data_IF_059633667576
#
_entry.id   IF_059633667576
#
_cell.length_a   1.000
_cell.length_b   1.000
_cell.length_c   1.000
_cell.angle_alpha   90.00
_cell.angle_beta   90.00
_cell.angle_gamma   90.00
#
_symmetry.space_group_name_H-M   'P 1'
#
loop_
_entity.id
_entity.type
_entity.pdbx_description
1 polymer ?
#
# COMPACT_ATOMS: atom_id res chain seq x y z
N UNK A 1 13.50 28.75 22.52
CA UNK A 1 13.18 28.91 21.19
C UNK A 1 13.73 28.31 20.02
N UNK A 2 13.20 27.02 19.56
CA UNK A 2 13.83 25.91 18.72
C UNK A 2 14.29 26.56 17.29
N UNK A 3 14.82 26.67 16.38
CA UNK A 3 15.18 27.11 15.16
C UNK A 3 14.21 26.54 14.56
N UNK A 4 13.55 27.13 13.66
CA UNK A 4 12.43 26.39 13.06
C UNK A 4 13.67 26.26 11.64
N UNK A 5 14.38 24.76 11.89
CA UNK A 5 14.92 24.69 10.58
C UNK A 5 14.22 24.40 9.30
N UNK A 6 15.05 25.21 8.07
CA UNK A 6 14.45 25.33 7.00
C UNK A 6 13.94 23.57 6.26
N UNK A 7 12.36 23.47 6.48
CA UNK A 7 11.87 21.97 6.22
C UNK A 7 12.34 22.09 4.79
N UNK A 8 12.98 21.36 3.99
CA UNK A 8 13.48 20.88 2.78
C UNK A 8 11.77 20.63 2.12
N UNK A 9 11.94 21.01 0.89
CA UNK A 9 10.52 20.31 0.18
C UNK A 9 10.40 19.15 -0.23
N UNK A 10 9.42 18.50 -0.63
CA UNK A 10 9.17 17.08 -0.96
C UNK A 10 10.03 16.77 -1.89
N UNK A 11 10.39 17.37 -3.09
CA UNK A 11 11.29 17.19 -4.18
C UNK A 11 12.42 17.05 -3.83
N UNK A 12 12.99 18.18 -2.84
CA UNK A 12 14.59 17.97 -2.58
C UNK A 12 14.95 17.06 -1.64
N UNK A 13 13.98 16.46 -0.99
CA UNK A 13 13.84 15.36 0.31
C UNK A 13 14.30 14.58 -0.32
N UNK A 14 13.86 14.06 -2.16
CA UNK A 14 13.76 13.13 -2.46
C UNK A 14 14.88 12.93 -3.24
N UNK A 15 15.37 13.83 -3.91
CA UNK A 15 16.47 14.24 -4.44
C UNK A 15 17.88 13.39 -4.45
N UNK A 16 18.43 12.64 -5.26
CA UNK A 16 19.85 11.55 -5.16
C UNK A 16 19.27 10.67 -3.99
N UNK A 17 18.35 10.47 -3.80
CA UNK A 17 17.83 9.28 -2.88
C UNK A 17 17.38 8.01 -3.74
N UNK A 18 17.09 6.74 -3.59
CA UNK A 18 17.11 5.72 -3.75
C UNK A 18 16.10 4.74 -3.03
N UNK A 19 14.57 4.61 -4.04
CA UNK A 19 13.57 4.82 -3.29
C UNK A 19 13.29 2.75 -3.78
N UNK A 20 13.11 2.24 -2.47
CA UNK A 20 11.99 1.22 -2.83
C UNK A 20 10.94 0.78 -3.08
N UNK A 21 9.94 0.21 -4.16
CA UNK A 21 8.95 0.69 -3.93
C UNK A 21 8.27 -1.57 -4.50
N UNK A 22 7.75 -2.24 -3.27
CA UNK A 22 6.90 -3.33 -3.63
C UNK A 22 5.08 -2.88 -3.97
N UNK A 23 5.08 -3.97 -4.81
CA UNK A 23 3.62 -3.94 -5.52
C UNK A 23 3.39 -2.57 -6.37
N UNK A 24 4.80 -2.18 -7.22
CA UNK A 24 4.75 -1.45 -7.65
C UNK A 24 4.08 -1.55 -9.06
N UNK A 25 3.50 -2.93 -9.52
CA UNK A 25 2.37 -3.18 -10.55
C UNK A 25 1.29 -3.00 -10.27
N UNK A 26 0.86 -2.98 -8.95
CA UNK A 26 -0.41 -2.68 -8.65
C UNK A 26 -0.83 -1.01 -8.21
N UNK A 27 -2.56 -1.17 -8.46
CA UNK A 27 -3.32 -0.22 -8.46
C UNK A 27 -2.66 1.54 -7.88
N UNK A 28 -2.37 1.11 -6.59
CA UNK A 28 -2.01 2.28 -6.22
C UNK A 28 -0.16 2.46 -6.47
N UNK A 29 0.14 1.43 -6.57
CA UNK A 29 2.07 1.47 -7.01
C UNK A 29 1.97 1.87 -8.17
N UNK A 30 1.81 1.76 -9.16
CA UNK A 30 1.71 2.49 -10.37
C UNK A 30 1.39 3.96 -10.34
N UNK A 31 0.77 4.46 -9.44
CA UNK A 31 0.48 6.10 -9.20
C UNK A 31 1.51 6.52 -8.08
N UNK A 32 2.29 6.01 -7.50
CA UNK A 32 3.37 6.19 -6.43
C UNK A 32 4.25 6.27 -7.52
N UNK A 33 4.39 5.33 -8.47
CA UNK A 33 5.38 5.62 -9.27
C UNK A 33 5.71 6.88 -9.82
N UNK A 34 4.27 6.54 -10.74
CA UNK A 34 4.64 8.06 -11.50
C UNK A 34 4.63 9.47 -11.29
N UNK A 35 3.95 9.53 -9.80
CA UNK A 35 3.91 10.80 -9.20
C UNK A 35 5.21 11.14 -8.42
N UNK A 36 6.00 10.12 -7.93
CA UNK A 36 7.33 10.02 -7.44
C UNK A 36 8.10 10.93 -8.93
N UNK A 37 8.14 9.49 -10.24
CA UNK A 37 9.09 10.51 -10.99
C UNK A 37 8.96 11.83 -11.55
N UNK A 38 7.79 12.20 -11.16
CA UNK A 38 6.93 12.90 -12.55
C UNK A 38 7.29 14.40 -11.35
N UNK A 39 7.09 14.24 -9.70
CA UNK A 39 7.37 15.34 -8.85
C UNK A 39 8.31 15.78 -8.00
N UNK A 40 9.44 14.55 -8.32
CA UNK A 40 10.80 14.46 -7.90
C UNK A 40 11.70 14.25 -8.78
N UNK A 41 12.10 15.13 -9.55
CA UNK A 41 12.66 14.12 -10.84
C UNK A 41 13.70 13.86 -10.70
N UNK A 42 14.45 14.82 -9.60
CA UNK A 42 16.19 14.37 -8.79
C UNK A 42 16.09 13.01 -7.96
N UNK A 43 14.88 12.17 -7.96
CA UNK A 43 15.51 10.91 -7.26
C UNK A 43 16.26 10.47 -7.99
N UNK A 44 17.38 9.40 -7.35
CA UNK A 44 18.55 8.79 -8.28
C UNK A 44 17.81 7.52 -8.72
N UNK A 45 17.27 6.64 -8.07
CA UNK A 45 16.71 5.41 -8.69
C UNK A 45 15.47 4.91 -7.79
N UNK A 46 14.32 3.97 -8.76
CA UNK A 46 13.39 3.70 -8.18
C UNK A 46 13.37 1.90 -8.33
N UNK A 47 13.99 1.04 -7.34
CA UNK A 47 13.78 -0.17 -7.33
C UNK A 47 12.42 -0.93 -6.87
N UNK A 48 12.06 -1.50 -7.73
CA UNK A 48 10.90 -2.16 -8.25
C UNK A 48 10.85 -3.43 -7.94
N UNK A 49 9.77 -4.38 -6.83
CA UNK A 49 10.25 -5.81 -7.20
C UNK A 49 8.71 -5.92 -7.65
N UNK A 50 8.89 -7.18 -8.57
CA UNK A 50 8.10 -7.93 -9.36
C UNK A 50 8.29 -9.36 -9.48
N UNK A 51 6.78 -9.77 -8.97
CA UNK A 51 6.61 -10.97 -9.27
C UNK A 51 7.13 -11.58 -11.25
N UNK A 52 8.18 -12.62 -11.14
CA UNK A 52 8.52 -13.28 -12.25
C UNK A 52 6.83 -14.24 -12.58
N UNK A 53 6.33 -14.07 -14.00
CA UNK A 53 5.00 -14.59 -14.28
C UNK A 53 5.59 -15.27 -15.59
N UNK A 54 5.24 -16.81 -15.66
CA UNK A 54 5.54 -17.43 -16.80
C UNK A 54 5.88 -17.07 -18.39
N UNK A 55 7.59 -16.73 -18.02
CA UNK A 55 7.87 -16.64 -19.30
C UNK A 55 7.85 -15.06 -20.32
N UNK A 56 7.82 -14.30 -19.33
CA UNK A 56 7.88 -12.57 -19.03
C UNK A 56 9.31 -12.54 -18.20
N UNK A 57 10.50 -11.73 -18.50
CA UNK A 57 11.06 -11.04 -17.40
C UNK A 57 10.55 -10.23 -16.88
N UNK A 58 10.86 -9.34 -15.49
CA UNK A 58 11.22 -8.43 -15.01
C UNK A 58 10.48 -7.08 -15.42
N UNK A 59 11.73 -7.02 -16.17
CA UNK A 59 11.80 -5.52 -17.23
C UNK A 59 10.66 -5.55 -18.39
N UNK A 60 10.48 -6.83 -19.02
CA UNK A 60 9.11 -6.89 -19.76
C UNK A 60 8.16 -6.32 -19.06
N UNK A 61 7.88 -6.87 -17.92
CA UNK A 61 6.63 -6.42 -16.99
C UNK A 61 6.46 -4.78 -16.96
N UNK A 62 8.02 -4.50 -16.38
CA UNK A 62 7.91 -2.80 -16.30
C UNK A 62 8.12 -1.98 -17.63
N UNK A 63 7.90 -2.51 -18.48
CA UNK A 63 7.83 -1.93 -19.90
C UNK A 63 6.40 -1.56 -20.26
N UNK A 64 5.55 -2.87 -20.27
CA UNK A 64 4.29 -2.30 -20.42
C UNK A 64 2.94 -1.66 -19.47
N UNK A 65 3.81 -1.78 -18.62
CA UNK A 65 3.58 -0.75 -17.37
C UNK A 65 3.57 1.00 -17.52
N UNK A 66 4.71 1.02 -17.82
CA UNK A 66 5.22 2.56 -18.62
C UNK A 66 4.90 3.11 -19.68
N UNK A 67 4.32 2.27 -20.52
CA UNK A 67 3.84 2.47 -21.81
C UNK A 67 2.25 2.36 -21.53
N UNK A 68 1.31 2.20 -20.44
CA UNK A 68 0.40 3.05 -19.78
C UNK A 68 -0.15 4.17 -20.05
N UNK A 69 -1.41 4.70 -20.50
CA UNK A 69 -1.76 5.74 -20.46
C UNK A 69 -1.03 6.81 -18.90
N UNK A 70 -1.84 6.15 -17.85
CA UNK A 70 -1.36 6.72 -16.65
C UNK A 70 0.00 7.25 -16.62
N UNK A 71 0.92 7.10 -17.34
CA UNK A 71 2.25 7.17 -17.75
C UNK A 71 2.96 8.43 -18.84
N UNK A 72 1.51 8.85 -19.21
CA UNK A 72 1.68 9.81 -20.83
C UNK A 72 2.37 11.17 -20.62
N UNK A 73 1.64 11.83 -19.32
CA UNK A 73 2.16 12.77 -18.69
C UNK A 73 3.48 12.89 -18.40
N UNK A 74 3.53 11.97 -17.68
CA UNK A 74 5.39 11.71 -16.88
C UNK A 74 6.43 11.53 -18.04
N UNK A 75 5.87 10.85 -19.12
CA UNK A 75 6.93 10.98 -20.66
C UNK A 75 6.64 11.99 -21.30
N UNK A 76 5.91 12.96 -21.20
CA UNK A 76 5.92 13.92 -22.09
C UNK A 76 6.85 15.37 -20.94
N UNK A 77 6.60 15.29 -19.07
CA UNK A 77 7.53 15.97 -18.76
C UNK A 77 8.95 15.89 -18.75
N UNK A 78 9.30 14.00 -18.55
CA UNK A 78 10.51 13.61 -18.31
C UNK A 78 10.71 12.37 -19.37
N UNK A 79 10.97 12.14 -20.32
CA UNK A 79 11.63 11.35 -21.61
C UNK A 79 12.07 10.06 -21.17
N UNK A 80 13.32 10.78 -19.85
CA UNK A 80 13.95 9.59 -19.24
C UNK A 80 14.22 8.58 -17.86
N UNK A 81 12.53 9.21 -17.75
CA UNK A 81 12.18 8.57 -16.62
C UNK A 81 12.34 6.97 -16.67
N UNK A 82 12.37 6.21 -17.53
CA UNK A 82 12.88 4.90 -17.53
C UNK A 82 13.78 4.37 -16.84
N UNK A 83 14.82 5.39 -17.53
CA UNK A 83 16.21 5.13 -17.09
C UNK A 83 16.23 4.60 -15.45
N UNK A 84 15.76 5.65 -14.71
CA UNK A 84 15.08 5.30 -12.89
C UNK A 84 14.87 4.51 -12.61
N UNK A 85 14.52 3.53 -13.31
CA UNK A 85 13.56 2.47 -12.60
C UNK A 85 14.08 1.27 -12.82
N UNK A 86 14.69 0.66 -11.67
CA UNK A 86 15.56 -0.60 -11.62
C UNK A 86 14.49 -1.93 -11.27
N UNK A 87 13.98 -3.30 -12.25
CA UNK A 87 13.86 -3.62 -11.83
C UNK A 87 13.95 -5.03 -11.19
N UNK A 88 13.27 -5.65 -10.45
CA UNK A 88 14.31 -7.07 -9.62
C UNK A 88 13.16 -8.19 -9.70
N UNK A 89 13.72 -9.19 -9.95
CA UNK A 89 12.97 -10.23 -9.64
C UNK A 89 12.52 -10.50 -8.24
N UNK A 90 11.37 -10.79 -7.97
CA UNK A 90 10.81 -11.17 -6.19
C UNK A 90 9.41 -11.94 -6.06
N UNK A 91 9.59 -12.83 -5.39
CA UNK A 91 8.28 -13.44 -5.18
C UNK A 91 8.14 -12.88 -3.88
N UNK A 92 7.55 -12.18 -3.19
CA UNK A 92 7.48 -12.25 -1.62
C UNK A 92 6.58 -12.93 -0.70
N UNK A 93 6.46 -14.04 -1.44
CA UNK A 93 5.61 -15.04 -0.52
C UNK A 93 6.53 -16.29 -0.25
N UNK A 94 7.59 -15.90 -1.02
CA UNK A 94 8.92 -17.10 -1.48
C UNK A 94 10.10 -16.88 0.10
N UNK A 95 10.47 -17.62 0.37
CA UNK A 95 11.79 -17.59 1.26
C UNK A 95 12.72 -16.77 0.88
N UNK A 96 13.15 -15.72 1.20
CA UNK A 96 14.19 -14.50 1.09
C UNK A 96 13.29 -13.57 0.23
N UNK A 97 12.23 -13.20 0.34
CA UNK A 97 11.63 -12.50 -0.84
C UNK A 97 12.05 -13.40 -2.36
N UNK A 98 12.65 -13.86 -2.89
CA UNK A 98 12.76 -14.57 -4.17
C UNK A 98 13.65 -13.52 -4.61
N UNK A 99 14.47 -12.66 -3.56
CA UNK A 99 15.53 -11.85 -3.88
C UNK A 99 16.80 -12.40 -4.01
N UNK A 100 17.94 -12.23 -5.46
CA UNK A 100 19.31 -12.50 -5.14
C UNK A 100 19.88 -12.25 -4.40
N UNK A 101 20.98 -12.64 -3.82
CA UNK A 101 21.82 -12.32 -2.93
C UNK A 101 22.32 -11.03 -3.37
N UNK A 102 23.03 -10.85 -4.61
CA UNK A 102 23.06 -9.74 -5.47
C UNK A 102 22.38 -8.50 -5.31
N UNK A 103 20.99 -9.01 -5.87
CA UNK A 103 20.01 -7.67 -5.45
C UNK A 103 19.53 -7.49 -4.08
N UNK A 104 19.95 -8.44 -3.30
CA UNK A 104 19.79 -8.22 -1.82
C UNK A 104 20.89 -7.23 -0.96
N UNK A 105 22.17 -7.75 -1.61
CA UNK A 105 23.18 -6.82 -1.35
C UNK A 105 22.84 -5.32 -1.63
N UNK A 106 22.80 -4.79 -2.72
CA UNK A 106 22.67 -3.77 -3.64
C UNK A 106 21.04 -2.99 -2.94
N UNK A 107 20.32 -3.67 -2.59
CA UNK A 107 19.34 -2.53 -1.39
C UNK A 107 19.81 -2.59 -0.44
N UNK A 108 20.60 -3.39 -0.05
CA UNK A 108 20.71 -3.54 1.71
C UNK A 108 22.25 -1.71 1.65
N UNK A 109 22.70 -1.76 0.52
CA UNK A 109 23.82 -1.23 0.39
C UNK A 109 23.26 0.29 -0.02
N UNK A 110 22.16 0.56 -1.14
CA UNK A 110 22.13 2.04 -1.33
C UNK A 110 20.51 2.34 -1.30
N UNK A 111 19.71 2.02 -0.42
CA UNK A 111 18.11 2.21 -0.01
C UNK A 111 18.13 3.17 1.26
N UNK A 112 17.36 4.33 0.56
CA UNK A 112 16.75 5.43 1.49
C UNK A 112 15.49 5.40 1.73
N UNK A 113 14.59 4.98 1.14
CA UNK A 113 13.29 4.55 1.34
C UNK A 113 12.92 3.94 0.96
N UNK A 114 11.75 2.88 1.71
CA UNK A 114 11.15 1.97 1.19
C UNK A 114 9.90 2.24 1.30
N UNK A 115 8.57 2.11 0.39
CA UNK A 115 7.06 1.71 0.46
C UNK A 115 7.09 0.44 0.33
N UNK A 116 6.38 -0.30 1.32
CA UNK A 116 5.68 -1.01 1.40
C UNK A 116 4.14 -1.46 1.03
N UNK A 117 3.79 -1.43 -0.43
CA UNK A 117 2.26 -1.28 -1.02
C UNK A 117 1.96 -2.62 -1.05
N UNK A 118 2.44 -3.64 -1.22
CA UNK A 118 2.36 -4.66 -1.43
C UNK A 118 1.12 -5.76 -0.50
N UNK A 119 0.04 -5.93 -1.24
CA UNK A 119 -0.98 -6.68 -0.34
C UNK A 119 -1.83 -7.75 -0.96
N UNK A 120 -2.57 -8.73 -0.89
CA UNK A 120 -3.78 -8.91 -1.02
C UNK A 120 -4.67 -8.14 -1.27
N UNK A 121 -5.49 -8.03 -2.13
CA UNK A 121 -7.06 -7.18 -1.96
C UNK A 121 -8.20 -7.90 -2.37
N UNK A 122 -7.97 -9.03 -2.69
CA UNK A 122 -8.67 -10.32 -2.84
C UNK A 122 -9.28 -10.56 -1.08
N UNK A 123 -10.74 -9.77 -0.77
CA UNK A 123 -10.76 -9.91 0.01
C UNK A 123 -11.79 -11.41 0.95
N UNK A 124 -11.66 -12.47 -0.23
CA UNK A 124 -11.79 -13.93 0.18
C UNK A 124 -10.81 -14.80 0.07
N UNK A 125 -9.72 -14.40 0.22
CA UNK A 125 -8.34 -15.43 -0.05
C UNK A 125 -8.33 -16.13 1.23
N UNK A 126 -7.63 -17.64 1.01
CA UNK A 126 -7.19 -18.37 2.59
C UNK A 126 -6.91 -17.72 3.15
N UNK A 127 -6.74 -17.94 4.05
CA UNK A 127 -5.97 -17.01 5.74
C UNK A 127 -4.68 -17.53 5.66
N UNK A 128 -4.06 -18.38 5.13
CA UNK A 128 -2.81 -18.79 5.04
C UNK A 128 -2.05 -18.27 3.89
N UNK A 129 -2.66 -17.89 2.70
CA UNK A 129 -2.19 -17.32 1.50
C UNK A 129 -2.42 -15.64 1.66
N UNK A 130 -3.36 -15.65 2.83
CA UNK A 130 -3.76 -13.74 3.16
C UNK A 130 -2.25 -13.47 4.13
N UNK A 131 -2.08 -14.72 4.77
CA UNK A 131 -1.36 -14.39 5.85
C UNK A 131 0.43 -14.60 5.54
N UNK A 132 0.38 -15.31 4.51
CA UNK A 132 1.75 -15.08 3.56
C UNK A 132 2.13 -13.63 3.27
N UNK A 133 1.00 -13.51 2.60
CA UNK A 133 1.35 -11.84 1.91
C UNK A 133 1.08 -10.67 2.25
N UNK A 134 0.33 -10.62 3.44
CA UNK A 134 0.22 -9.70 4.04
C UNK A 134 1.34 -9.50 5.12
N UNK A 135 1.60 -10.73 6.27
CA UNK A 135 2.54 -10.63 7.65
C UNK A 135 3.72 -11.14 6.76
N UNK A 136 3.87 -11.92 6.66
CA UNK A 136 5.13 -12.84 6.59
C UNK A 136 5.75 -11.52 5.70
N UNK A 137 5.24 -11.56 4.52
CA UNK A 137 6.24 -10.92 3.70
C UNK A 137 6.18 -9.62 4.11
N UNK A 138 5.27 -8.95 4.95
CA UNK A 138 6.12 -7.19 5.51
C UNK A 138 6.96 -7.83 6.80
N UNK A 139 7.22 -8.98 7.33
CA UNK A 139 8.11 -9.27 8.33
C UNK A 139 9.57 -9.31 7.58
N UNK A 140 9.52 -10.33 6.18
CA UNK A 140 10.49 -10.52 5.82
C UNK A 140 11.38 -9.51 5.13
N UNK A 141 10.66 -8.09 4.75
CA UNK A 141 10.91 -7.13 3.86
C UNK A 141 11.13 -6.26 5.39
N UNK A 142 10.76 -6.07 6.21
CA UNK A 142 11.08 -5.24 7.18
C UNK A 142 12.79 -6.12 7.60
N UNK A 143 13.15 -7.08 7.97
CA UNK A 143 13.97 -7.72 8.09
C UNK A 143 15.00 -7.59 7.17
N UNK A 144 14.74 -7.14 5.72
CA UNK A 144 15.77 -6.59 4.92
C UNK A 144 15.89 -5.33 5.13
N UNK A 145 14.86 -4.52 5.50
CA UNK A 145 15.14 -3.00 6.16
C UNK A 145 15.81 -2.66 7.41
N UNK A 146 15.87 -3.75 8.09
CA UNK A 146 16.85 -3.29 9.35
C UNK A 146 18.57 -3.88 9.10
N UNK A 147 18.50 -4.41 7.74
CA UNK A 147 19.97 -4.59 7.12
C UNK A 147 20.57 -3.29 6.38
N UNK A 148 19.04 -2.24 5.85
CA UNK A 148 19.69 -1.75 5.53
C UNK A 148 20.63 0.10 5.81
N UNK A 149 22.16 0.52 5.52
CA UNK A 149 22.98 0.61 5.87
C UNK A 149 22.10 2.61 5.90
N UNK A 150 22.05 2.70 4.71
CA UNK A 150 20.94 3.90 4.97
C UNK A 150 19.45 4.21 4.53
N UNK A 151 19.04 3.13 5.00
CA UNK A 151 17.52 3.78 5.04
C UNK A 151 16.61 4.60 6.17
N UNK A 152 16.35 5.70 5.73
CA UNK A 152 16.14 7.05 6.15
C UNK A 152 14.09 6.89 6.86
N UNK A 153 13.51 6.31 6.48
CA UNK A 153 12.26 5.69 6.43
C UNK A 153 11.67 4.91 6.34
N UNK A 154 10.56 3.86 6.60
CA UNK A 154 9.63 2.05 5.92
C UNK A 154 8.24 3.11 6.25
N UNK A 155 7.84 2.89 5.12
CA UNK A 155 6.24 3.52 4.85
C UNK A 155 5.55 1.69 4.27
N UNK A 156 4.29 1.29 5.90
CA UNK A 156 3.77 0.53 5.45
C UNK A 156 2.21 1.16 4.99
N UNK A 157 1.69 0.87 3.68
CA UNK A 157 0.41 0.97 3.39
C UNK A 157 -0.28 -0.11 4.01
N UNK A 158 -1.57 0.51 4.94
CA UNK A 158 -2.46 -1.27 5.55
C UNK A 158 -3.62 -0.02 5.01
N UNK A 159 -5.09 -0.12 5.45
CA UNK A 159 -6.42 0.13 5.47
C UNK A 159 -6.95 0.74 6.50
N UNK A 160 -7.53 1.65 6.39
CA UNK A 160 -8.99 2.15 7.62
C UNK A 160 -10.08 1.22 7.97
N UNK A 161 -9.75 -0.14 7.24
CA UNK A 161 -10.56 -1.04 7.83
C UNK A 161 -9.77 -2.02 8.18
N UNK A 162 -8.96 -2.23 8.31
CA UNK A 162 -8.00 -3.34 9.81
C UNK A 162 -8.59 -3.17 10.82
N UNK A 163 -9.18 -2.46 11.42
CA UNK A 163 -10.13 -2.36 12.89
C UNK A 163 -11.46 -1.86 12.46
N UNK A 164 -12.45 -2.60 11.73
CA UNK A 164 -13.34 -2.53 11.56
C UNK A 164 -14.03 -2.58 12.33
N UNK A 165 -13.75 -3.73 12.96
CA UNK A 165 -15.01 -4.42 14.21
C UNK A 165 -14.81 -3.49 15.49
N UNK A 166 -14.51 -1.77 15.49
CA UNK A 166 -14.71 -1.00 16.38
C UNK A 166 -15.08 0.14 15.91
N UNK A 167 -16.50 0.86 16.55
CA UNK A 167 -16.90 2.00 16.45
C UNK A 167 -16.45 3.06 15.83
N UNK A 168 -14.78 3.48 16.62
CA UNK A 168 -13.58 4.55 16.59
C UNK A 168 -12.68 4.20 16.52
N UNK A 169 -11.73 4.07 15.19
CA UNK A 169 -10.77 4.04 14.74
C UNK A 169 -9.94 4.94 14.97
N UNK A 170 -8.84 4.91 15.81
CA UNK A 170 -7.44 6.41 16.03
C UNK A 170 -6.38 5.78 15.22
N UNK A 171 -5.49 7.10 15.46
CA UNK A 171 -4.45 6.71 14.67
C UNK A 171 -3.21 6.13 15.35
N UNK A 172 -3.48 4.91 16.01
CA UNK A 172 -2.95 4.26 16.89
C UNK A 172 -2.51 2.90 16.21
N UNK A 173 -2.08 1.97 16.53
CA UNK A 173 -1.71 0.76 16.33
C UNK A 173 -2.66 -0.51 17.51
N UNK A 174 -3.39 -1.17 17.34
CA UNK A 174 -4.45 -2.11 18.42
C UNK A 174 -4.05 -3.62 18.01
N UNK A 175 -3.52 -4.08 19.44
CA UNK A 175 -3.47 -5.39 19.65
C UNK A 175 -4.28 -6.44 19.35
N UNK A 176 -3.75 -7.06 18.35
CA UNK A 176 -5.50 -8.02 18.03
C UNK A 176 -5.33 -9.54 18.78
N UNK A 177 -6.09 -10.13 18.52
CA UNK A 177 -6.61 -11.33 19.95
C UNK A 177 -5.94 -12.42 20.02
N UNK A 178 -4.64 -12.36 19.01
CA UNK A 178 -4.11 -13.54 18.91
C UNK A 178 -2.92 -12.96 18.27
N UNK A 179 -1.71 -13.54 19.31
CA UNK A 179 -0.29 -13.23 18.99
C UNK A 179 0.05 -13.57 17.39
N UNK A 180 0.88 -13.28 16.75
CA UNK A 180 0.76 -13.01 15.38
C UNK A 180 2.14 -14.47 15.18
N UNK A 181 3.07 -14.63 16.26
CA UNK A 181 4.07 -15.25 16.43
C UNK A 181 2.77 -17.06 15.91
N UNK A 182 2.17 -17.01 17.04
CA UNK A 182 1.53 -18.16 18.01
C UNK A 182 0.93 -18.66 16.35
N UNK A 183 0.12 -17.78 16.02
CA UNK A 183 -0.75 -17.77 14.43
C UNK A 183 0.32 -17.97 13.28
N UNK A 184 1.20 -18.03 13.26
CA UNK A 184 2.07 -18.50 12.46
C UNK A 184 2.78 -19.86 12.14
N UNK A 185 2.72 -19.97 14.19
CA UNK A 185 3.58 -21.39 14.15
C UNK A 185 2.13 -22.40 13.96
N UNK A 186 1.00 -21.44 14.20
CA UNK A 186 -0.09 -22.75 14.55
C UNK A 186 -0.24 -23.13 12.28
N UNK A 187 -0.12 -22.07 11.94
CA UNK A 187 -0.95 -22.50 10.32
C UNK A 187 0.31 -23.06 9.64
N UNK A 188 1.67 -22.94 10.03
CA UNK A 188 2.63 -24.08 9.30
C UNK A 188 2.52 -25.41 9.01
N UNK A 189 1.74 -26.23 10.39
CA UNK A 189 1.69 -27.31 11.13
C UNK A 189 0.04 -27.78 10.11
N UNK A 190 -1.29 -26.88 10.18
CA UNK A 190 -2.00 -27.12 10.03
C UNK A 190 -2.62 -27.58 8.64
N UNK A 191 -3.19 -28.13 8.12
CA UNK A 191 -3.44 -28.48 6.65
C UNK A 191 -5.18 -27.70 6.19
N UNK A 192 -5.08 -27.18 5.03
CA UNK A 192 -6.12 -26.32 4.61
C UNK A 192 -7.65 -26.52 5.30
N UNK A 193 -8.03 -27.48 5.48
CA UNK A 193 -9.50 -28.09 6.21
C UNK A 193 -9.64 -27.50 7.63
N UNK A 194 -8.61 -27.75 8.21
CA UNK A 194 -8.57 -27.14 9.69
C UNK A 194 -8.09 -25.70 9.92
N UNK A 195 -7.76 -25.27 8.70
CA UNK A 195 -7.50 -23.30 9.06
C UNK A 195 -8.41 -23.04 8.58
N UNK A 196 -9.48 -23.39 7.45
CA UNK A 196 -10.48 -23.10 6.99
C UNK A 196 -11.73 -23.34 7.85
N UNK A 197 -11.71 -23.92 9.01
CA UNK A 197 -12.60 -24.63 9.98
C UNK A 197 -12.76 -23.50 10.91
N UNK A 198 -11.36 -23.11 11.22
CA UNK A 198 -10.97 -21.60 12.15
C UNK A 198 -10.74 -20.72 11.96
N UNK A 199 -10.92 -20.55 10.78
CA UNK A 199 -11.16 -19.04 10.00
C UNK A 199 -11.90 -18.30 10.71
N UNK A 200 -12.98 -18.95 10.83
CA UNK A 200 -14.22 -18.30 11.34
C UNK A 200 -14.39 -17.17 12.71
N UNK A 201 -13.64 -18.64 13.50
CA UNK A 201 -13.29 -17.91 14.80
C UNK A 201 -11.87 -17.29 15.10
N UNK A 202 -11.38 -17.27 14.46
CA UNK A 202 -9.94 -15.74 13.81
C UNK A 202 -10.72 -14.64 13.41
N UNK A 203 -10.97 -14.49 13.00
CA UNK A 203 -11.55 -13.16 12.15
C UNK A 203 -12.95 -12.72 12.84
N UNK A 204 -13.12 -13.22 13.92
CA UNK A 204 -14.37 -12.69 14.78
C UNK A 204 -15.66 -12.21 13.95
N UNK A 205 -15.28 -10.75 14.52
CA UNK A 205 -16.50 -9.74 13.99
C UNK A 205 -16.67 -8.81 12.74
N UNK A 206 -14.70 -9.46 12.25
CA UNK A 206 -14.05 -8.72 11.44
C UNK A 206 -15.39 -9.22 9.64
N UNK A 207 -15.04 -9.02 8.77
CA UNK A 207 -16.02 -9.19 7.42
C UNK A 207 -15.21 -10.23 6.74
N UNK A 208 -14.23 -9.98 6.94
CA UNK A 208 -13.29 -10.65 6.29
C UNK A 208 -11.28 -11.27 6.67
N UNK A 209 -10.61 -12.42 5.74
CA UNK A 209 -9.83 -12.51 6.21
C UNK A 209 -8.34 -11.26 6.00
N UNK A 210 -8.82 -10.26 4.82
CA UNK A 210 -7.98 -9.28 4.41
C UNK A 210 -7.98 -8.21 5.04
N UNK A 211 -8.95 -7.69 6.20
CA UNK A 211 -8.90 -6.99 7.03
C UNK A 211 -8.38 -7.55 8.49
N UNK A 212 -8.96 -8.71 8.76
CA UNK A 212 -7.76 -9.54 9.94
C UNK A 212 -6.16 -9.39 9.70
N UNK A 213 -5.76 -9.48 8.53
CA UNK A 213 -4.39 -9.67 8.09
C UNK A 213 -3.76 -8.83 8.33
N UNK A 214 -4.32 -7.55 7.61
CA UNK A 214 -3.78 -6.13 7.65
C UNK A 214 -3.97 -5.32 9.26
N UNK A 215 -4.75 -5.50 10.23
CA UNK A 215 -4.48 -6.06 11.54
C UNK A 215 -3.17 -6.15 12.24
N UNK A 216 -3.01 -7.62 11.82
CA UNK A 216 -2.46 -8.35 12.26
C UNK A 216 -0.43 -7.86 11.66
N UNK A 217 -0.99 -7.75 10.70
CA UNK A 217 0.20 -6.82 10.03
C UNK A 217 0.94 -5.17 10.75
N UNK A 218 0.09 -4.28 10.35
CA UNK A 218 0.33 -3.20 11.90
C UNK A 218 0.78 -3.46 12.76
N UNK A 219 0.40 -4.63 13.61
CA UNK A 219 0.77 -5.09 15.17
C UNK A 219 1.66 -5.67 15.04
N UNK A 220 2.51 -6.58 14.14
CA UNK A 220 3.88 -7.33 13.78
C UNK A 220 4.88 -5.72 13.52
N UNK A 221 4.25 -5.21 12.31
CA UNK A 221 5.11 -3.82 11.94
C UNK A 221 5.77 -3.00 13.24
N UNK A 222 4.53 -2.60 14.05
CA UNK A 222 4.76 -2.22 15.62
C UNK A 222 5.54 -3.05 16.84
N UNK A 223 5.97 -4.01 16.69
CA UNK A 223 6.66 -5.16 17.24
C UNK A 223 7.94 -5.27 16.79
N UNK A 224 8.24 -5.56 15.22
CA UNK A 224 9.09 -5.70 14.68
C UNK A 224 10.47 -4.44 14.32
N UNK A 225 9.26 -3.24 14.03
CA UNK A 225 9.90 -1.55 13.52
C UNK A 225 11.16 -1.30 14.76
N UNK A 226 11.85 -2.26 15.65
CA UNK A 226 13.32 -1.68 16.22
C UNK A 226 13.24 0.17 16.55
N UNK A 227 14.83 -0.10 15.92
CA UNK A 227 15.13 1.54 15.92
C UNK A 227 14.89 1.95 14.32
N UNK A 228 13.88 1.32 13.08
CA UNK A 228 13.62 1.81 11.90
C UNK A 228 12.62 2.75 12.15
N UNK A 229 12.78 3.64 11.68
CA UNK A 229 11.73 5.12 11.34
C UNK A 229 10.78 4.98 10.48
N UNK A 230 9.67 4.60 11.10
CA UNK A 230 8.29 4.13 10.46
C UNK A 230 7.16 4.43 10.24
N UNK A 231 6.03 4.43 9.02
CA UNK A 231 4.85 5.26 9.41
C UNK A 231 4.11 4.20 8.71
N UNK A 232 2.78 4.04 9.21
CA UNK A 232 1.47 3.14 8.58
C UNK A 232 0.78 4.64 8.03
N UNK A 233 0.27 4.05 6.87
CA UNK A 233 -0.37 4.75 5.84
C UNK A 233 -2.43 4.20 5.89
N UNK A 234 -3.48 4.38 6.51
CA UNK A 234 -4.57 3.82 6.67
C UNK A 234 -5.69 4.15 5.42
N UNK A 235 -5.52 3.90 3.91
CA UNK A 235 -6.29 4.39 3.23
C UNK A 235 -7.56 3.83 3.15
N UNK A 236 -8.99 4.96 3.26
CA UNK A 236 -10.27 4.14 2.78
C UNK A 236 -10.43 3.26 1.76
N UNK A 237 -11.68 3.25 0.69
CA UNK A 237 -11.76 2.50 0.09
C UNK A 237 -11.21 3.34 -1.47
N UNK A 238 -10.08 2.79 -1.93
CA UNK A 238 -9.21 3.75 -2.84
C UNK A 238 -9.96 3.66 -4.35
N UNK A 239 -10.61 4.67 -4.79
CA UNK A 239 -11.43 5.02 -5.81
C UNK A 239 -10.48 5.44 -7.11
N UNK A 240 -10.64 5.88 -8.43
CA UNK A 240 -10.29 6.54 -9.27
C UNK A 240 -9.51 7.98 -8.92
N UNK A 241 -8.78 8.43 -10.01
CA UNK A 241 -8.27 9.40 -9.47
C UNK A 241 -8.95 10.79 -9.58
N UNK A 242 -8.69 12.15 -8.77
CA UNK A 242 -9.68 13.07 -8.77
C UNK A 242 -8.97 14.18 -9.73
N UNK A 243 -7.54 14.31 -9.59
CA UNK A 243 -7.08 15.33 -10.69
C UNK A 243 -5.80 14.28 -10.94
N UNK A 244 -4.98 13.65 -10.23
CA UNK A 244 -3.64 13.39 -11.02
C UNK A 244 -3.92 11.88 -11.13
N UNK A 245 -2.47 11.34 -12.21
CA UNK A 245 -2.47 12.05 -13.43
C UNK A 245 -3.73 12.92 -14.52
N UNK A 246 -4.78 12.19 -14.62
CA UNK A 246 -5.77 12.76 -14.74
C UNK A 246 -7.14 12.47 -14.19
N UNK A 247 -8.21 13.23 -13.97
CA UNK A 247 -9.48 13.14 -13.66
C UNK A 247 -9.83 11.26 -14.07
N UNK A 248 -10.58 10.32 -13.39
CA UNK A 248 -10.92 9.59 -13.25
C UNK A 248 -10.44 8.13 -13.98
N UNK A 249 -9.01 7.70 -13.39
CA UNK A 249 -8.06 7.19 -13.83
C UNK A 249 -8.32 5.91 -12.96
N UNK A 250 -8.32 4.67 -13.36
CA UNK A 250 -8.20 3.78 -12.98
C UNK A 250 -8.24 2.59 -13.58
N UNK A 251 -7.42 1.44 -13.09
CA UNK A 251 -7.04 0.30 -13.60
C UNK A 251 -7.44 -0.92 -13.39
N UNK A 252 -8.50 -1.04 -12.37
CA UNK A 252 -8.97 -2.16 -12.02
C UNK A 252 -10.91 -2.30 -11.87
N UNK A 253 -11.24 -3.19 -12.36
CA UNK A 253 -12.67 -3.38 -11.13
C UNK A 253 -12.96 -3.68 -10.10
N UNK A 254 -12.54 -3.58 -9.14
CA UNK A 254 -12.53 -3.77 -8.04
C UNK A 254 -13.31 -3.36 -6.93
N UNK A 255 -14.20 -3.70 -5.68
CA UNK A 255 -14.70 -3.06 -5.41
C UNK A 255 -16.12 -2.00 -6.19
N UNK A 256 -16.09 -1.02 -5.66
CA UNK A 256 -17.14 0.03 -5.92
C UNK A 256 -16.68 0.31 -7.48
N UNK A 257 -15.65 0.55 -8.07
CA UNK A 257 -15.32 0.74 -9.40
C UNK A 257 -15.87 -0.44 -10.49
N UNK A 258 -16.39 -1.28 -10.19
CA UNK A 258 -17.06 -2.68 -10.59
C UNK A 258 -18.23 -2.29 -10.72
N UNK A 259 -19.07 -1.70 -9.47
CA UNK A 259 -20.38 -1.26 -9.64
C UNK A 259 -20.58 -0.15 -10.24
N UNK A 260 -19.61 0.84 -10.93
CA UNK A 260 -19.48 2.33 -11.12
C UNK A 260 -19.48 1.89 -12.54
N UNK A 261 -18.62 1.18 -13.04
CA UNK A 261 -18.76 -0.07 -14.55
C UNK A 261 -19.69 -0.44 -14.80
N UNK A 262 -20.30 -1.23 -14.39
CA UNK A 262 -21.35 -2.33 -14.30
C UNK A 262 -23.03 -1.21 -14.46
N UNK A 263 -23.08 0.06 -13.43
CA UNK A 263 -23.80 0.91 -14.00
C UNK A 263 -23.70 1.58 -14.90
N UNK A 264 -22.96 2.51 -14.93
CA UNK A 264 -22.62 3.15 -16.09
C UNK A 264 -22.93 2.36 -17.60
N UNK A 265 -22.28 0.90 -17.60
CA UNK A 265 -22.75 0.30 -18.81
C UNK A 265 -24.47 -0.36 -18.95
N UNK A 266 -25.40 0.35 -17.78
CA UNK A 266 -26.49 -0.05 -17.52
C UNK A 266 -26.94 -1.85 -17.45
N UNK A 267 -25.71 -2.31 -16.57
CA UNK A 267 -25.71 -4.10 -16.64
C UNK A 267 -26.33 -4.01 -15.54
N UNK A 268 -25.90 -3.34 -14.90
CA UNK A 268 -26.44 -3.28 -13.44
C UNK A 268 -27.27 -1.80 -13.07
N UNK A 269 -28.52 -2.23 -12.72
CA UNK A 269 -29.54 -0.91 -12.69
C UNK A 269 -30.36 -1.00 -11.08
N UNK A 270 -29.98 -1.92 -10.61
CA UNK A 270 -30.72 -1.46 -9.11
C UNK A 270 -29.59 -2.06 -8.05
N UNK A 271 -29.48 -1.83 -7.14
CA UNK A 271 -28.52 -2.38 -6.06
C UNK A 271 -28.80 -2.35 -4.49
N UNK A 272 -28.86 -3.29 -3.58
CA UNK A 272 -29.32 -3.35 -2.25
C UNK A 272 -28.49 -2.60 -1.23
N UNK A 273 -28.46 -1.19 -0.91
CA UNK A 273 -27.76 -0.72 0.05
C UNK A 273 -28.61 0.15 0.77
N UNK A 274 -28.18 1.63 1.99
CA UNK A 274 -28.68 1.83 2.79
C UNK A 274 -28.07 2.97 2.29
N UNK A 275 -29.46 3.65 2.43
CA UNK A 275 -29.00 5.49 1.22
C UNK A 275 -28.35 6.06 1.87
N UNK A 276 -28.15 6.25 3.61
CA UNK A 276 -27.75 6.98 4.49
C UNK A 276 -26.36 6.16 5.14
N UNK A 277 -25.66 5.12 4.43
CA UNK A 277 -24.95 4.75 4.79
C UNK A 277 -23.32 5.46 4.24
N UNK A 278 -22.33 5.74 4.61
CA UNK A 278 -21.21 6.45 3.94
C UNK A 278 -20.58 5.35 2.68
N UNK A 279 -20.58 5.93 1.43
CA UNK A 279 -19.73 5.87 0.90
C UNK A 279 -17.87 6.04 1.23
N UNK A 280 -17.18 5.77 1.86
CA UNK A 280 -15.71 6.05 2.27
C UNK A 280 -15.35 5.75 1.53
N UNK A 281 -15.08 6.93 0.21
CA UNK A 281 -14.38 6.75 -1.21
C UNK A 281 -13.08 7.87 -0.72
N UNK A 282 -12.25 7.24 -1.17
CA UNK A 282 -10.87 7.88 -1.10
C UNK A 282 -9.96 8.70 -2.50
N UNK A 283 -10.18 9.50 -3.36
CA UNK A 283 -9.05 9.27 -4.85
C UNK A 283 -7.58 8.82 -4.62
N UNK A 284 -7.12 8.02 -5.27
CA UNK A 284 -5.35 7.31 -5.50
C UNK A 284 -4.74 8.44 -5.40
N UNK A 285 -4.82 9.65 -5.88
CA UNK A 285 -3.66 10.75 -6.08
C UNK A 285 -3.41 11.15 -4.81
N UNK A 286 -5.02 11.50 -4.01
CA UNK A 286 -5.10 11.92 -2.26
C UNK A 286 -4.01 10.70 -1.49
N UNK A 287 -4.49 10.13 -1.59
CA UNK A 287 -3.75 8.31 -0.98
C UNK A 287 -2.02 8.55 -1.32
N UNK A 288 -1.42 8.76 -2.61
CA UNK A 288 -0.27 9.03 -3.12
C UNK A 288 0.12 9.94 -2.70
N UNK A 289 -0.11 11.31 -2.26
CA UNK A 289 0.04 12.38 -2.19
C UNK A 289 0.52 12.43 -0.21
N UNK A 290 -0.36 11.88 0.42
CA UNK A 290 -0.24 11.69 1.42
C UNK A 290 0.62 10.57 2.00
N UNK A 291 0.64 9.49 1.35
CA UNK A 291 1.92 8.48 1.07
C UNK A 291 3.07 8.90 1.52
N UNK A 292 3.57 9.99 0.01
CA UNK A 292 5.09 10.73 -0.10
C UNK A 292 4.95 12.02 1.01
N UNK A 293 3.77 12.47 1.11
CA UNK A 293 4.05 13.52 2.45
C UNK A 293 4.71 12.76 3.80
N UNK A 294 4.22 11.94 4.05
CA UNK A 294 4.21 11.29 5.62
C UNK A 294 5.66 10.72 5.38
N UNK A 295 6.49 10.06 4.48
CA UNK A 295 7.84 9.28 4.13
C UNK A 295 8.36 11.06 4.27
N UNK A 296 8.37 11.72 3.35
CA UNK A 296 9.27 13.21 3.63
C UNK A 296 8.88 13.96 5.28
N UNK A 297 7.86 13.85 5.91
CA UNK A 297 7.87 14.07 6.97
C UNK A 297 8.39 13.10 7.84
N UNK A 298 8.29 11.90 7.74
CA UNK A 298 8.96 10.80 8.69
C UNK A 298 10.55 10.95 8.37
N UNK A 299 10.97 11.13 7.35
CA UNK A 299 12.44 11.26 6.95
C UNK A 299 13.49 12.11 7.17
N UNK A 300 12.43 13.56 7.03
CA UNK A 300 13.37 14.70 7.04
C UNK A 300 13.25 15.20 8.39
N UNK A 301 11.91 14.64 9.28
CA UNK A 301 12.31 14.91 10.38
C UNK A 301 12.89 13.79 11.64
N UNK A 302 13.59 12.76 11.38
CA UNK A 302 14.19 11.40 11.52
C UNK A 302 14.85 11.92 12.87
N UNK A 303 14.98 13.13 13.39
CA UNK A 303 15.71 13.35 14.47
C UNK A 303 15.15 14.36 15.33
N UNK A 304 13.58 14.88 15.06
CA UNK A 304 12.94 16.08 15.41
C UNK A 304 11.42 15.83 15.74
N UNK A 305 11.16 13.98 14.67
CA UNK A 305 9.74 13.30 15.45
C UNK A 305 9.46 12.72 16.50
N UNK A 306 8.13 12.33 16.86
CA UNK A 306 8.24 11.38 18.13
C UNK A 306 8.75 10.43 17.24
N UNK A 307 9.63 9.61 18.70
CA UNK A 307 9.79 8.00 18.47
C UNK A 307 8.65 7.18 18.06
N UNK A 308 7.43 7.06 18.56
CA UNK A 308 6.10 6.93 18.48
C UNK A 308 6.07 6.05 17.23
N UNK A 309 5.76 5.05 16.60
CA UNK A 309 5.25 4.95 15.52
C UNK A 309 4.02 5.71 14.79
N UNK A 310 4.30 6.48 13.56
CA UNK A 310 3.27 7.08 13.17
C UNK A 310 2.17 6.81 12.51
N UNK A 311 0.90 6.56 12.44
CA UNK A 311 -0.05 5.83 11.88
C UNK A 311 -1.10 7.40 11.05
N UNK A 312 -1.65 7.06 9.73
CA UNK A 312 -2.01 8.25 9.27
C UNK A 312 -3.88 7.73 8.78
N UNK A 313 -4.59 8.15 9.44
CA UNK A 313 -5.91 7.30 8.57
C UNK A 313 -6.21 8.77 7.32
N UNK A 314 -6.36 8.44 6.45
CA UNK A 314 -6.32 8.52 4.98
C UNK A 314 -7.62 8.27 4.30
N UNK A 315 -8.93 9.33 5.40
CA UNK A 315 -10.41 8.77 4.86
C UNK A 315 -11.05 9.45 4.53
N UNK A 316 -12.09 9.94 3.97
CA UNK A 316 -13.43 11.03 3.68
C UNK A 316 -14.29 10.98 4.76
N UNK A 317 -15.30 9.49 4.62
CA UNK A 317 -16.25 9.57 5.45
C UNK A 317 -16.36 10.30 6.79
N UNK A 318 -15.35 10.45 7.39
CA UNK A 318 -15.79 11.58 8.78
C UNK A 318 -15.71 12.67 8.65
N UNK A 319 -14.77 13.62 7.28
CA UNK A 319 -14.70 14.87 7.21
C UNK A 319 -15.61 15.55 6.14
N UNK A 320 -15.75 14.53 5.16
CA UNK A 320 -16.52 15.26 4.31
C UNK A 320 -17.00 13.95 3.34
N UNK A 321 -17.86 13.50 4.35
CA UNK A 321 -19.35 12.29 3.93
C UNK A 321 -19.52 12.30 2.23
N UNK A 322 -19.51 11.08 1.47
CA UNK A 322 -20.29 10.75 0.34
C UNK A 322 -21.18 9.50 0.36
N UNK A 323 -22.73 9.87 0.89
CA UNK A 323 -23.68 8.52 0.93
C UNK A 323 -23.81 7.16 -0.32
N UNK A 324 -24.36 6.62 0.28
CA UNK A 324 -24.73 5.35 -1.28
C UNK A 324 -25.94 6.01 -1.39
N UNK A 325 -26.31 6.63 -1.24
CA UNK A 325 -28.01 7.09 -2.12
C UNK A 325 -27.72 8.02 -3.24
N UNK A 326 -26.70 9.40 -2.45
CA UNK A 326 -25.88 10.19 -3.49
C UNK A 326 -25.16 9.59 -4.74
N UNK A 327 -24.48 8.42 -4.73
CA UNK A 327 -23.84 7.76 -5.94
C UNK A 327 -25.18 7.47 -6.39
N UNK A 328 -26.14 6.72 -6.06
CA UNK A 328 -27.10 6.33 -6.63
C UNK A 328 -27.73 7.12 -7.78
N UNK A 329 -28.14 8.24 -7.28
CA UNK A 329 -28.52 9.38 -8.07
C UNK A 329 -27.14 10.13 -8.90
N UNK A 330 -26.19 9.92 -8.88
CA UNK A 330 -24.89 9.99 -9.73
C UNK A 330 -25.00 9.12 -10.78
N UNK A 331 -24.45 7.85 -10.77
CA UNK A 331 -24.93 6.77 -11.41
C UNK A 331 -26.09 5.63 -12.11
N UNK A 332 -27.17 6.81 -12.17
CA UNK A 332 -28.31 5.88 -12.21
C UNK A 332 -28.94 4.69 -12.04
N UNK A 333 -28.92 4.75 -10.71
CA UNK A 333 -28.70 3.26 -9.58
C UNK A 333 -30.04 3.63 -9.16
N UNK A 334 -31.32 2.78 -9.54
CA UNK A 334 -32.40 2.42 -8.49
C UNK A 334 -32.39 2.00 -6.93
#
# INVERSE_FOLDING_TARGET
>A
RAIAGIMVTIPEYFAGKNVLITGATGFMGKVLLEKLLRSCPDVKAVYVLVRQKSGHAPSARIADMVNCKLFDRLREEHPNFPDKIVPMSSDLTQPELDVSREDQQTLVDCINIVFHCAATIRFNEPLKDAMQLNVLATQKIMALAHRMKHLEVFIHVSTAYANCDRSVIEEVVYPPPVDYKKLIDALEWMDDKLVNLITPKLIGDRPNTYTYTKALAEYLVQQECGSLNVAIIRPSIVGASWKEPFPGWIDNFNGPSGIFIAAGKGILRTMRASNDAVADLVPVDVVINATLAAAWYSGSQRYTRPKSLLVYNCTTGGINPFHWGEVGMNVSLV
#
